data_IF_476853351983
#
_entry.id   IF_476853351983
#
_cell.length_a   1.000
_cell.length_b   1.000
_cell.length_c   1.000
_cell.angle_alpha   90.00
_cell.angle_beta   90.00
_cell.angle_gamma   90.00
#
_symmetry.space_group_name_H-M   'P 1'
#
loop_
_entity.id
_entity.type
_entity.pdbx_description
1 polymer ?
#
# COMPACT_ATOMS: atom_id res chain seq x y z
N UNK A 1 -0.74 -0.25 -9.20
CA UNK A 1 -1.66 0.25 -9.54
C UNK A 1 -1.36 1.18 -10.57
N UNK A 2 -2.27 2.41 -11.55
CA UNK A 2 -1.95 3.03 -12.54
C UNK A 2 -1.34 4.11 -12.05
N UNK A 3 -0.65 5.18 -13.07
CA UNK A 3 -0.02 6.03 -12.57
C UNK A 3 -0.78 7.38 -12.35
N UNK A 4 -2.09 7.02 -12.48
CA UNK A 4 -3.19 7.91 -12.06
C UNK A 4 -4.45 7.62 -11.74
N UNK A 5 -5.28 8.07 -10.99
CA UNK A 5 -6.74 7.55 -10.87
C UNK A 5 -7.57 8.66 -10.89
N UNK A 6 -8.37 8.21 -11.86
CA UNK A 6 -9.82 9.50 -11.96
C UNK A 6 -10.83 8.88 -12.77
N UNK A 7 -12.26 9.58 -13.18
CA UNK A 7 -13.21 8.62 -13.50
C UNK A 7 -13.55 7.93 -14.73
N UNK A 8 -14.25 6.78 -14.90
CA UNK A 8 -13.48 5.81 -15.89
C UNK A 8 -12.30 5.18 -16.24
N UNK A 9 -11.30 5.68 -15.78
CA UNK A 9 -10.09 4.69 -16.17
C UNK A 9 -10.51 3.30 -15.71
N UNK A 10 -9.56 2.69 -16.81
CA UNK A 10 -9.51 1.23 -16.55
C UNK A 10 -8.35 0.79 -16.75
N UNK A 11 -7.92 -0.03 -15.78
CA UNK A 11 -6.29 -0.67 -15.59
C UNK A 11 -6.31 -1.95 -15.21
N UNK A 12 -5.53 -2.78 -15.59
CA UNK A 12 -5.49 -3.91 -15.30
C UNK A 12 -4.24 -4.10 -13.69
N UNK A 13 -4.84 -4.73 -12.98
CA UNK A 13 -4.08 -4.80 -11.69
C UNK A 13 -3.44 -5.67 -11.27
N UNK A 14 -2.20 -5.59 -10.76
CA UNK A 14 -0.69 -5.96 -10.78
C UNK A 14 -0.90 -7.43 -9.89
N UNK A 15 -0.12 -8.26 -10.98
CA UNK A 15 -0.21 -9.71 -10.68
C UNK A 15 -0.77 -10.42 -9.12
N UNK A 16 0.05 -10.06 -8.21
CA UNK A 16 -0.05 -9.76 -6.95
C UNK A 16 -1.71 -9.64 -5.98
N UNK A 17 -1.96 -8.55 -6.58
CA UNK A 17 -3.41 -7.82 -6.44
C UNK A 17 -3.95 -8.74 -7.37
N UNK A 18 -4.01 -8.93 -8.35
CA UNK A 18 -4.97 -10.31 -9.34
C UNK A 18 -4.88 -11.31 -8.56
N UNK A 19 -4.08 -12.26 -8.15
CA UNK A 19 -3.85 -13.25 -7.44
C UNK A 19 -4.86 -13.13 -5.71
N UNK A 20 -4.56 -11.93 -5.30
CA UNK A 20 -5.99 -12.20 -3.58
C UNK A 20 -6.91 -11.45 -4.25
N UNK A 21 -7.44 -10.33 -5.19
CA UNK A 21 -8.54 -10.50 -5.43
C UNK A 21 -9.47 -11.71 -5.91
N UNK A 22 -9.07 -12.75 -7.07
CA UNK A 22 -9.30 -13.81 -7.49
C UNK A 22 -9.60 -14.95 -6.91
N UNK A 23 -8.55 -14.93 -6.08
CA UNK A 23 -7.57 -16.39 -5.03
C UNK A 23 -8.28 -16.17 -3.38
N UNK A 24 -7.42 -15.15 -2.81
CA UNK A 24 -8.10 -14.87 -1.27
C UNK A 24 -9.39 -14.19 -1.54
N UNK A 25 -9.69 -13.25 -1.60
CA UNK A 25 -11.07 -12.74 -1.85
C UNK A 25 -11.95 -13.11 -2.37
N UNK A 26 -12.15 -14.10 -3.33
CA UNK A 26 -13.12 -14.78 -4.59
C UNK A 26 -13.81 -14.01 -5.02
N UNK A 27 -13.27 -12.90 -5.32
CA UNK A 27 -14.42 -11.38 -6.28
C UNK A 27 -14.95 -12.02 -7.51
N UNK A 28 -15.80 -11.72 -8.12
CA UNK A 28 -16.54 -11.93 -9.20
C UNK A 28 -16.28 -10.22 -10.21
N UNK A 29 -16.97 -10.80 -11.67
CA UNK A 29 -17.00 -9.22 -12.27
C UNK A 29 -18.48 -8.80 -11.68
N UNK A 30 -18.09 -7.43 -11.43
CA UNK A 30 -18.55 -7.01 -11.27
C UNK A 30 -18.89 -6.83 -9.43
N UNK A 31 -17.60 -6.82 -9.37
CA UNK A 31 -17.33 -6.87 -7.20
C UNK A 31 -16.97 -5.64 -7.68
N UNK A 32 -17.54 -4.77 -6.37
CA UNK A 32 -17.18 -3.24 -6.06
C UNK A 32 -15.63 -3.33 -4.88
N UNK A 33 -14.86 -2.90 -5.24
CA UNK A 33 -13.93 -2.63 -4.32
C UNK A 33 -13.37 -1.11 -4.02
N UNK A 34 -12.77 -0.64 -3.10
CA UNK A 34 -11.99 0.69 -2.93
C UNK A 34 -10.20 0.93 -3.60
N UNK A 35 -9.79 1.55 -3.72
CA UNK A 35 -8.42 1.52 -4.46
C UNK A 35 -7.89 2.65 -4.41
N UNK A 36 -6.30 2.81 -4.26
CA UNK A 36 -5.79 4.19 -3.55
C UNK A 36 -4.62 4.00 -4.15
N UNK A 37 -3.78 5.36 -4.16
CA UNK A 37 -2.30 5.14 -5.06
C UNK A 37 -1.00 6.35 -4.48
N UNK A 38 -1.39 6.72 -2.78
CA UNK A 38 -0.50 7.91 -2.56
C UNK A 38 -0.79 9.11 -2.72
N UNK A 39 -1.78 9.94 -3.78
CA UNK A 39 -1.61 10.71 -4.45
C UNK A 39 -3.42 11.16 -4.54
N UNK A 40 -4.09 10.46 -5.24
CA UNK A 40 -5.41 11.17 -5.47
C UNK A 40 -6.72 10.65 -4.89
N UNK A 41 -6.28 9.91 -4.02
CA UNK A 41 -7.11 9.59 -2.45
C UNK A 41 -7.83 8.32 -2.84
N UNK A 42 -8.61 7.93 -1.93
CA UNK A 42 -9.55 6.61 -2.45
C UNK A 42 -10.79 6.88 -3.77
N UNK A 43 -10.75 5.85 -3.92
CA UNK A 43 -11.94 5.68 -5.30
C UNK A 43 -12.87 4.79 -5.02
N UNK A 44 -13.77 4.34 -5.63
CA UNK A 44 -14.44 3.03 -5.52
C UNK A 44 -13.85 2.58 -7.34
N UNK A 45 -13.73 1.31 -7.08
CA UNK A 45 -13.93 0.60 -8.32
C UNK A 45 -14.66 -0.76 -9.11
N UNK A 46 -15.18 -1.19 -10.12
CA UNK A 46 -15.41 -2.11 -10.22
C UNK A 46 -14.56 -3.24 -10.90
N UNK A 47 -14.95 -4.90 -10.50
CA UNK A 47 -13.85 -5.50 -11.59
C UNK A 47 -15.07 -5.75 -12.53
N UNK A 48 -14.35 -4.64 -13.81
CA UNK A 48 -15.06 -4.67 -15.12
C UNK A 48 -14.19 -5.94 -16.42
N UNK A 49 -13.50 -7.15 -15.61
CA UNK A 49 -13.12 -8.20 -16.73
C UNK A 49 -12.37 -8.87 -15.81
N UNK A 50 -12.43 -10.23 -15.93
CA UNK A 50 -11.21 -11.49 -15.15
C UNK A 50 -10.30 -11.94 -16.41
N UNK A 51 -9.48 -12.53 -16.55
CA UNK A 51 -8.50 -13.07 -16.91
C UNK A 51 -8.02 -14.54 -15.80
N UNK A 52 -7.12 -15.88 -16.51
CA UNK A 52 -6.21 -16.55 -15.89
C UNK A 52 -4.88 -15.82 -15.19
N UNK A 53 -4.69 -14.52 -15.09
CA UNK A 53 -3.48 -14.28 -15.02
C UNK A 53 -3.43 -12.60 -14.49
N UNK A 54 -5.07 -12.26 -14.70
CA UNK A 54 -4.96 -10.55 -14.54
C UNK A 54 -6.66 -10.37 -14.54
N UNK A 55 -6.69 -9.28 -13.54
CA UNK A 55 -7.79 -8.82 -13.13
C UNK A 55 -8.14 -7.26 -13.45
N UNK A 56 -9.03 -7.01 -14.60
CA UNK A 56 -9.39 -5.32 -15.03
C UNK A 56 -9.95 -4.92 -14.07
N UNK A 57 -9.94 -3.57 -13.45
CA UNK A 57 -10.90 -2.91 -12.74
C UNK A 57 -11.09 -1.18 -13.56
N UNK A 58 -12.16 -0.98 -13.48
CA UNK A 58 -12.51 0.38 -13.78
C UNK A 58 -13.29 1.49 -12.59
N UNK A 59 -12.30 2.30 -12.36
CA UNK A 59 -12.64 3.18 -11.79
C UNK A 59 -14.20 4.32 -11.70
N UNK A 60 -14.73 4.56 -10.54
CA UNK A 60 -16.19 4.97 -10.86
C UNK A 60 -16.44 6.64 -9.48
N UNK A 61 -15.93 6.80 -8.70
CA UNK A 61 -16.26 7.71 -7.94
C UNK A 61 -15.32 8.10 -7.06
N UNK A 62 -14.93 9.18 -6.72
CA UNK A 62 -13.76 9.49 -5.22
C UNK A 62 -14.55 9.26 -3.85
N UNK A 63 -14.13 8.98 -3.13
CA UNK A 63 -14.98 8.27 -2.02
C UNK A 63 -14.39 9.17 -0.79
N UNK A 64 -12.81 9.28 -0.54
CA UNK A 64 -12.31 10.22 0.11
C UNK A 64 -11.13 11.10 -0.49
N UNK A 65 -11.18 12.38 -0.68
CA UNK A 65 -9.66 12.64 -0.90
C UNK A 65 -8.60 12.64 -0.51
N UNK A 66 -7.50 12.75 -1.19
CA UNK A 66 -6.14 12.39 -0.49
C UNK A 66 -6.16 13.80 0.67
N UNK A 67 -5.70 12.56 1.86
CA UNK A 67 -5.07 13.75 2.82
C UNK A 67 -4.16 14.34 2.94
N UNK A 68 -3.36 15.54 3.56
CA UNK A 68 -2.36 16.03 2.91
C UNK A 68 -1.09 14.73 4.21
N UNK A 69 -0.01 14.92 3.54
CA UNK A 69 1.02 13.79 3.96
C UNK A 69 1.17 14.24 5.01
N UNK A 70 1.54 12.91 6.01
CA UNK A 70 1.76 13.72 7.83
C UNK A 70 3.43 14.13 7.40
N UNK A 71 3.69 15.17 8.45
CA UNK A 71 4.59 15.56 8.74
C UNK A 71 5.91 14.96 9.47
N UNK A 72 5.56 14.11 10.27
CA UNK A 72 6.48 13.02 11.55
C UNK A 72 7.55 12.35 10.35
N UNK A 73 8.89 13.11 10.63
CA UNK A 73 9.62 11.98 9.99
C UNK A 73 10.33 10.76 11.62
N UNK A 74 10.24 9.78 11.20
CA UNK A 74 10.32 8.62 12.45
C UNK A 74 11.70 7.97 11.92
N UNK A 75 12.87 8.97 12.18
CA UNK A 75 14.10 8.66 12.37
C UNK A 75 14.75 6.72 13.98
N UNK A 76 15.00 5.98 12.78
CA UNK A 76 14.97 4.66 13.92
C UNK A 76 16.51 3.94 12.97
N UNK A 77 17.27 3.53 14.89
CA UNK A 77 17.96 2.51 14.44
C UNK A 77 17.70 1.47 14.31
N UNK A 78 17.96 0.88 13.04
CA UNK A 78 17.51 -0.65 12.50
C UNK A 78 17.59 -1.88 13.93
N UNK A 79 16.92 -2.90 13.91
CA UNK A 79 16.66 -3.97 14.82
C UNK A 79 16.74 -4.60 14.40
N UNK A 80 18.00 -6.20 14.87
CA UNK A 80 17.18 -7.66 14.61
C UNK A 80 15.72 -7.83 13.88
N UNK A 81 16.20 -8.66 12.88
CA UNK A 81 15.07 -9.34 12.49
C UNK A 81 14.04 -9.58 13.51
N UNK A 82 12.65 -9.76 12.48
CA UNK A 82 11.30 -9.66 13.55
C UNK A 82 10.77 -8.49 14.22
N UNK A 83 11.68 -7.70 14.96
CA UNK A 83 11.06 -6.33 15.37
C UNK A 83 11.45 -5.19 14.39
N UNK A 84 12.20 -5.35 13.52
CA UNK A 84 12.08 -4.33 12.81
C UNK A 84 10.99 -4.13 11.89
N UNK A 85 9.86 -5.36 11.28
CA UNK A 85 8.84 -5.31 11.06
C UNK A 85 7.86 -5.05 11.42
N UNK A 86 7.42 -5.10 12.51
CA UNK A 86 6.51 -4.45 13.57
C UNK A 86 7.28 -3.07 14.03
N UNK A 87 8.00 -2.32 13.82
CA UNK A 87 8.30 -1.18 14.14
C UNK A 87 8.02 -0.93 12.95
N UNK A 88 8.28 -0.83 12.08
CA UNK A 88 7.64 -0.49 10.50
C UNK A 88 6.13 -0.22 10.67
N UNK A 89 5.42 -1.56 11.43
CA UNK A 89 3.71 -1.92 11.06
C UNK A 89 3.06 -0.24 11.71
N UNK A 90 4.02 -0.40 13.12
CA UNK A 90 3.51 0.88 13.97
C UNK A 90 3.77 2.48 13.97
N UNK A 91 5.02 2.44 13.03
CA UNK A 91 5.49 3.73 12.59
C UNK A 91 4.09 3.92 11.67
N UNK A 92 3.89 3.41 10.54
CA UNK A 92 2.66 3.87 9.75
C UNK A 92 1.54 3.46 10.63
N UNK A 93 0.60 3.20 10.90
CA UNK A 93 0.24 3.06 12.05
C UNK A 93 0.15 4.22 13.05
N UNK A 94 0.95 4.96 13.83
CA UNK A 94 0.98 6.03 14.19
C UNK A 94 1.41 7.39 13.17
N UNK A 95 1.05 7.25 11.74
CA UNK A 95 1.02 8.44 11.00
C UNK A 95 2.92 8.87 10.88
N UNK A 96 3.85 8.05 10.93
CA UNK A 96 5.09 8.23 10.00
C UNK A 96 5.03 8.17 8.48
N UNK A 97 4.92 9.75 8.46
CA UNK A 97 5.15 10.11 6.83
C UNK A 97 6.10 9.40 6.09
N UNK A 98 7.50 9.62 6.73
CA UNK A 98 8.89 9.45 6.90
C UNK A 98 9.54 8.20 7.60
N UNK A 99 9.63 6.92 7.33
CA UNK A 99 10.72 5.80 8.09
C UNK A 99 11.90 6.75 7.33
N UNK A 100 13.04 7.05 8.44
CA UNK A 100 14.55 6.80 8.18
C UNK A 100 15.39 5.99 8.91
N UNK A 101 15.88 4.86 8.19
CA UNK A 101 16.82 4.26 9.05
C UNK A 101 18.04 4.79 9.22
N UNK A 102 18.76 5.00 10.49
CA UNK A 102 19.94 5.61 10.92
C UNK A 102 21.13 4.62 11.64
N UNK A 103 22.13 4.70 11.26
CA UNK A 103 22.97 4.08 12.07
C UNK A 103 23.79 5.05 13.33
N UNK A 104 23.90 4.28 14.03
CA UNK A 104 24.33 5.16 15.44
C UNK A 104 25.52 4.26 16.23
N UNK A 105 26.21 4.65 17.20
CA UNK A 105 27.09 3.95 18.27
C UNK A 105 27.17 2.72 18.46
N UNK A 106 25.36 2.88 18.42
CA UNK A 106 25.01 1.16 18.58
C UNK A 106 24.13 0.21 18.30
N UNK A 107 24.09 0.71 16.61
CA UNK A 107 23.30 0.20 15.55
C UNK A 107 24.08 -1.60 15.43
N UNK A 108 23.31 -2.05 15.91
CA UNK A 108 23.95 -4.03 15.40
C UNK A 108 23.56 -4.14 13.92
N UNK A 109 22.70 -3.48 13.21
CA UNK A 109 22.26 -3.65 11.73
C UNK A 109 22.17 -2.62 11.55
N UNK A 110 23.56 -2.35 10.32
CA UNK A 110 24.16 -1.25 9.22
C UNK A 110 22.99 -1.37 8.40
N UNK A 111 22.71 -2.45 7.85
CA UNK A 111 21.34 -2.62 6.26
C UNK A 111 20.87 -3.28 6.31
N UNK A 112 19.45 -2.99 6.68
CA UNK A 112 18.16 -3.35 6.56
C UNK A 112 18.04 -3.70 4.71
N UNK A 113 16.99 -4.52 4.49
CA UNK A 113 16.80 -4.65 3.35
C UNK A 113 15.18 -3.53 3.15
N UNK A 114 15.34 -2.59 1.99
CA UNK A 114 14.83 -1.50 1.89
C UNK A 114 13.73 -1.76 1.36
N UNK A 115 13.53 -2.23 0.10
CA UNK A 115 12.19 -3.53 -0.41
C UNK A 115 11.85 -4.49 0.75
N UNK A 116 12.28 -5.05 1.57
CA UNK A 116 11.23 -5.43 2.75
C UNK A 116 10.78 -4.15 3.08
N UNK A 117 10.89 -3.56 3.59
CA UNK A 117 10.66 -2.19 4.78
C UNK A 117 9.53 -1.21 3.72
N UNK A 118 10.12 -1.28 2.45
CA UNK A 118 8.84 -0.69 1.35
C UNK A 118 7.55 -1.82 1.41
N UNK A 119 7.64 -3.08 1.50
CA UNK A 119 6.34 -3.83 1.23
C UNK A 119 6.02 -4.13 2.49
N UNK A 120 6.38 -3.73 3.97
CA UNK A 120 6.07 -3.65 5.07
C UNK A 120 5.24 -2.50 5.18
N UNK A 121 5.86 -1.56 4.71
CA UNK A 121 4.60 0.29 4.63
C UNK A 121 3.74 -0.08 3.69
N UNK A 122 3.94 -0.74 2.65
CA UNK A 122 2.85 -0.96 1.89
C UNK A 122 1.69 -1.75 2.51
N UNK A 123 1.90 -2.57 2.94
CA UNK A 123 1.01 -3.58 3.77
C UNK A 123 0.04 -3.23 4.75
N UNK A 124 0.90 -2.36 5.48
CA UNK A 124 0.98 -1.57 7.13
C UNK A 124 -0.65 -0.42 6.05
N UNK A 125 -0.19 0.04 4.97
CA UNK A 125 -0.65 1.34 4.54
C UNK A 125 -2.13 0.86 3.90
N UNK A 126 -2.29 -0.32 3.32
CA UNK A 126 -3.18 -0.95 2.42
C UNK A 126 -4.35 -2.00 3.71
N UNK A 127 -3.82 -2.25 4.87
CA UNK A 127 -4.41 -2.36 6.65
C UNK A 127 -5.20 -1.62 7.40
N UNK A 128 -4.24 -0.13 6.91
CA UNK A 128 -5.05 0.62 7.86
C UNK A 128 -6.05 1.97 7.29
N UNK A 129 -5.63 1.69 5.82
CA UNK A 129 -6.55 2.60 4.85
C UNK A 129 -5.81 4.10 4.83
N UNK A 130 -4.38 4.46 4.74
CA UNK A 130 -3.66 5.16 4.72
C UNK A 130 -3.53 5.63 3.24
N UNK A 131 -3.67 6.76 3.35
CA UNK A 131 -3.94 7.18 1.25
C UNK A 131 -2.99 7.21 0.75
#
# INVERSE_FOLDING_TARGET
MPDDLAPDVEFDAGQQQSHYLLHVLRLGEGAEILVFNGRDGEWSAAISAKTKRAVRLKVSALQRPQPPLPDLIYCFAPLKQGRLDYLVQKAVEMGAGVLQPVITQHTQVAKPSIDRLRANVVEAAEQCGIL
#
